data_IF_235998718756
#
_entry.id   IF_235998718756
#
_cell.length_a   1.000
_cell.length_b   1.000
_cell.length_c   1.000
_cell.angle_alpha   90.00
_cell.angle_beta   90.00
_cell.angle_gamma   90.00
#
_symmetry.space_group_name_H-M   'P 1'
#
loop_
_entity.id
_entity.type
_entity.pdbx_description
1 polymer ?
#
# COMPACT_ATOMS: atom_id res chain seq x y z
N UNK A 1 21.36 12.56 -6.14
CA UNK A 1 20.85 12.11 -7.56
C UNK A 1 19.78 10.91 -7.93
N UNK A 2 19.17 11.12 -8.66
CA UNK A 2 17.93 10.44 -9.20
C UNK A 2 17.87 9.53 -10.24
N UNK A 3 17.99 8.43 -10.14
CA UNK A 3 17.80 7.31 -11.53
C UNK A 3 17.14 7.06 -12.36
N UNK A 4 17.61 7.80 -13.32
CA UNK A 4 16.50 7.30 -14.16
C UNK A 4 16.64 6.37 -15.74
N UNK A 5 15.82 5.53 -16.17
CA UNK A 5 16.01 4.86 -17.22
C UNK A 5 15.20 5.42 -18.70
N UNK A 6 15.60 4.91 -19.96
CA UNK A 6 15.00 4.95 -20.88
C UNK A 6 13.97 4.20 -21.06
N UNK A 7 12.53 4.21 -20.83
CA UNK A 7 12.21 3.43 -21.62
C UNK A 7 11.29 3.21 -22.74
N UNK A 8 10.61 2.37 -23.63
CA UNK A 8 10.32 2.46 -24.73
C UNK A 8 8.83 2.03 -24.47
N UNK A 9 8.03 3.53 -25.87
CA UNK A 9 6.46 3.45 -25.38
C UNK A 9 6.26 3.98 -26.63
N UNK A 10 4.57 3.47 -27.09
CA UNK A 10 4.13 3.74 -28.71
C UNK A 10 3.38 4.89 -28.00
N UNK A 11 3.38 5.79 -29.20
CA UNK A 11 2.16 7.28 -29.11
C UNK A 11 1.10 6.55 -29.45
N UNK A 12 0.08 7.01 -28.18
CA UNK A 12 -0.95 6.23 -28.73
C UNK A 12 -2.33 7.18 -30.24
N UNK A 13 -1.56 7.81 -30.55
CA UNK A 13 -1.69 8.62 -31.54
C UNK A 13 -1.53 8.56 -33.04
N UNK A 14 0.00 8.24 -32.58
CA UNK A 14 0.94 8.40 -33.93
C UNK A 14 1.11 6.84 -34.43
N UNK A 15 1.39 5.70 -33.40
CA UNK A 15 1.82 4.65 -32.72
C UNK A 15 3.33 4.46 -33.63
N UNK A 16 3.95 5.62 -33.29
CA UNK A 16 5.52 5.67 -33.08
C UNK A 16 5.85 5.26 -31.97
N UNK A 17 7.19 4.68 -32.22
CA UNK A 17 8.21 4.13 -30.78
C UNK A 17 8.44 5.58 -30.03
N UNK A 18 8.18 5.97 -29.10
CA UNK A 18 8.67 6.64 -28.76
C UNK A 18 9.62 6.25 -27.13
N UNK A 19 10.54 7.20 -26.83
CA UNK A 19 11.35 6.47 -25.45
C UNK A 19 11.40 7.97 -24.48
N UNK A 20 10.85 8.09 -23.29
CA UNK A 20 10.53 8.71 -22.34
C UNK A 20 11.66 8.37 -20.73
N UNK A 21 12.07 9.48 -20.27
CA UNK A 21 12.42 9.35 -18.88
C UNK A 21 11.47 8.76 -18.34
N UNK A 22 12.35 7.12 -17.51
CA UNK A 22 11.13 7.19 -16.11
C UNK A 22 12.33 6.97 -14.98
N UNK A 23 11.67 6.97 -13.55
CA UNK A 23 12.42 6.61 -12.18
C UNK A 23 12.45 5.28 -12.30
N UNK A 24 13.86 4.72 -11.76
CA UNK A 24 13.90 3.51 -11.48
C UNK A 24 13.98 3.64 -9.56
N UNK A 25 13.73 2.40 -9.22
CA UNK A 25 14.72 2.14 -8.00
C UNK A 25 15.58 1.79 -7.70
N UNK A 26 16.37 2.55 -7.09
CA UNK A 26 17.85 1.69 -6.99
C UNK A 26 17.96 1.19 -5.42
N UNK A 27 17.39 1.44 -4.52
CA UNK A 27 16.40 0.44 -3.77
C UNK A 27 15.54 0.73 -2.25
N UNK A 28 15.27 0.12 -1.73
CA UNK A 28 14.24 0.35 -0.73
C UNK A 28 14.71 1.15 1.03
N UNK A 29 15.21 1.73 1.42
CA UNK A 29 15.46 2.61 2.79
C UNK A 29 14.51 1.68 3.64
N UNK A 30 14.40 1.25 4.79
CA UNK A 30 13.69 0.74 5.76
C UNK A 30 13.99 1.47 6.92
N UNK A 31 12.52 1.63 7.87
CA UNK A 31 12.98 2.78 8.97
C UNK A 31 14.04 2.97 9.79
N UNK A 32 14.75 1.76 10.25
CA UNK A 32 15.92 1.39 11.12
C UNK A 32 17.18 2.41 10.15
N UNK A 33 16.77 2.07 9.01
CA UNK A 33 18.10 2.84 8.50
C UNK A 33 17.82 3.87 8.51
N UNK A 34 16.71 4.72 8.16
CA UNK A 34 16.44 6.18 8.26
C UNK A 34 16.79 6.43 9.97
N UNK A 35 16.05 5.86 11.11
CA UNK A 35 16.34 6.36 12.22
C UNK A 35 18.02 5.80 12.57
N UNK A 36 18.90 5.48 11.93
CA UNK A 36 20.25 5.82 12.07
C UNK A 36 20.93 6.76 11.37
N UNK A 37 20.38 7.10 10.67
CA UNK A 37 20.91 8.83 9.96
C UNK A 37 20.13 9.99 10.62
N UNK A 38 19.00 9.90 11.13
CA UNK A 38 18.52 10.80 11.86
C UNK A 38 18.73 11.32 13.61
N UNK A 39 19.11 9.60 13.89
CA UNK A 39 20.14 10.11 15.11
C UNK A 39 21.37 10.60 15.27
N UNK A 40 22.60 10.18 13.95
CA UNK A 40 23.20 11.22 13.99
C UNK A 40 23.43 12.90 13.63
N UNK A 41 22.22 13.42 13.54
CA UNK A 41 22.17 14.97 13.61
C UNK A 41 20.89 15.19 14.41
N UNK A 42 20.58 14.38 15.31
CA UNK A 42 19.54 14.89 16.84
C UNK A 42 20.35 14.39 18.10
N UNK A 43 19.30 14.35 19.01
CA UNK A 43 20.06 14.46 20.38
C UNK A 43 19.09 13.05 20.87
N UNK A 44 18.30 12.43 19.74
CA UNK A 44 17.59 10.89 20.04
C UNK A 44 18.62 9.74 19.80
N UNK A 45 18.29 8.84 20.11
CA UNK A 45 18.93 7.51 20.38
C UNK A 45 17.66 7.09 19.11
N UNK A 46 18.97 6.07 18.61
CA UNK A 46 18.24 5.30 17.43
C UNK A 46 17.41 4.35 18.30
N UNK A 47 17.11 4.04 18.88
CA UNK A 47 15.99 3.40 19.93
C UNK A 47 14.59 4.22 20.20
N UNK A 48 14.71 5.72 20.80
CA UNK A 48 14.05 6.28 20.59
C UNK A 48 13.35 6.70 19.44
N UNK A 49 13.95 7.04 18.58
CA UNK A 49 13.30 7.03 17.18
C UNK A 49 12.90 5.55 16.35
N UNK A 50 13.15 4.48 17.03
CA UNK A 50 12.05 3.30 16.19
C UNK A 50 10.72 3.23 17.25
N UNK A 51 11.09 3.51 18.12
CA UNK A 51 9.70 3.80 19.01
C UNK A 51 8.98 4.75 18.58
N UNK A 52 9.32 6.11 17.92
CA UNK A 52 8.40 6.85 17.55
C UNK A 52 7.64 6.51 16.14
N UNK A 53 8.07 5.73 15.17
CA UNK A 53 8.09 5.13 14.03
C UNK A 53 7.31 3.79 14.30
N UNK A 54 7.49 2.92 15.70
CA UNK A 54 5.92 2.43 15.72
C UNK A 54 5.10 2.56 16.19
N UNK A 55 4.54 3.65 16.49
CA UNK A 55 3.58 4.26 17.30
C UNK A 55 3.28 5.34 16.36
N UNK A 56 3.80 5.79 15.32
CA UNK A 56 3.13 7.13 14.26
C UNK A 56 2.03 6.61 13.67
N UNK A 57 2.38 4.90 13.21
CA UNK A 57 0.95 4.75 11.61
C UNK A 57 -0.06 4.66 13.14
N UNK A 58 -0.32 4.44 13.95
CA UNK A 58 -1.27 4.54 14.81
C UNK A 58 -1.92 5.17 14.92
N UNK A 59 -1.21 6.32 15.48
CA UNK A 59 -1.71 7.51 15.81
C UNK A 59 -2.37 8.08 14.24
N UNK A 60 -1.51 8.01 13.72
CA UNK A 60 -2.47 8.64 12.44
C UNK A 60 -3.87 7.64 12.01
N UNK A 61 -4.06 7.04 12.23
CA UNK A 61 -5.02 5.46 12.05
C UNK A 61 -6.22 6.60 12.73
N UNK A 62 -6.08 5.95 14.05
CA UNK A 62 -6.75 7.05 15.14
C UNK A 62 -7.56 7.98 14.68
N UNK A 63 -6.50 8.96 14.42
CA UNK A 63 -7.35 10.42 13.86
C UNK A 63 -8.07 10.23 12.63
N UNK A 64 -7.75 9.62 11.68
CA UNK A 64 -8.43 9.56 10.31
C UNK A 64 -9.86 8.51 11.05
N UNK A 65 -9.79 7.33 11.60
CA UNK A 65 -11.06 7.16 12.06
C UNK A 65 -11.99 8.15 12.60
N UNK A 66 -11.45 9.19 13.60
CA UNK A 66 -12.18 10.00 13.96
C UNK A 66 -12.73 10.97 13.35
N UNK A 67 -12.50 10.45 11.51
CA UNK A 67 -12.89 11.72 10.56
C UNK A 67 -11.92 13.21 10.77
N UNK A 68 -11.03 13.09 11.38
CA UNK A 68 -9.66 13.85 11.13
C UNK A 68 -8.51 13.82 9.82
N UNK A 69 -8.38 15.09 9.48
CA UNK A 69 -7.24 14.56 8.89
C UNK A 69 -5.85 15.44 9.17
N UNK A 70 -4.88 13.96 9.16
CA UNK A 70 -3.62 14.74 10.01
C UNK A 70 -2.59 15.03 8.65
N UNK A 71 -2.25 16.48 9.12
CA UNK A 71 -1.09 17.27 8.91
C UNK A 71 0.18 17.32 9.48
N UNK A 72 1.34 17.45 8.65
CA UNK A 72 2.61 17.02 8.82
C UNK A 72 3.22 18.27 8.42
N UNK A 73 3.68 19.24 9.31
CA UNK A 73 4.53 19.88 8.27
C UNK A 73 5.74 20.05 7.90
N UNK A 74 5.72 20.05 6.46
CA UNK A 74 6.75 20.48 5.62
C UNK A 74 7.24 18.34 5.11
N UNK A 75 6.11 17.77 5.48
CA UNK A 75 5.79 15.96 4.89
C UNK A 75 4.76 16.31 3.92
N UNK A 76 3.29 16.44 4.30
CA UNK A 76 1.95 16.85 3.65
C UNK A 76 1.16 16.18 4.50
N UNK A 77 -0.15 16.02 3.74
CA UNK A 77 -2.01 15.55 4.71
C UNK A 77 -1.93 14.24 4.68
N UNK A 78 -2.25 13.74 5.16
CA UNK A 78 -3.19 12.36 5.38
C UNK A 78 -4.58 12.31 5.28
N UNK A 79 -5.53 11.87 4.25
CA UNK A 79 -6.65 11.98 4.27
C UNK A 79 -7.54 10.74 4.14
N UNK A 80 -8.62 10.47 4.49
CA UNK A 80 -9.27 9.31 3.85
C UNK A 80 -10.08 9.72 2.63
N UNK A 81 -10.24 8.76 1.72
CA UNK A 81 -11.34 8.53 0.78
C UNK A 81 -12.17 7.50 1.01
N UNK A 82 -13.50 8.03 0.66
CA UNK A 82 -14.23 7.10 0.57
C UNK A 82 -14.67 6.43 -0.41
N UNK A 83 -15.03 5.64 -1.36
CA UNK A 83 -15.75 5.46 -2.43
C UNK A 83 -16.69 4.08 -2.19
N UNK A 84 -18.07 4.25 -2.68
CA UNK A 84 -19.29 3.66 -2.89
C UNK A 84 -19.78 3.66 -3.71
N UNK A 85 -21.00 2.88 -3.95
CA UNK A 85 -21.90 2.49 -5.11
C UNK A 85 -22.86 4.08 -5.04
N UNK A 86 -23.26 4.46 -6.12
CA UNK A 86 -23.89 5.84 -6.43
C UNK A 86 -24.96 5.43 -6.44
N UNK A 87 -25.92 6.21 -6.18
CA UNK A 87 -27.13 5.84 -6.18
C UNK A 87 -28.06 6.87 -7.11
N UNK A 88 -29.52 6.32 -7.28
CA UNK A 88 -30.25 7.64 -8.21
C UNK A 88 -31.07 8.24 -7.16
N UNK A 89 -30.97 7.82 -5.87
CA UNK A 89 -31.95 8.95 -5.09
C UNK A 89 -31.05 8.82 -3.71
N UNK A 90 -30.89 10.04 -3.12
CA UNK A 90 -30.06 10.21 -1.79
C UNK A 90 -30.67 9.29 -0.70
N UNK A 91 -31.98 9.00 -0.36
CA UNK A 91 -32.69 8.07 0.35
C UNK A 91 -31.25 6.63 0.55
N UNK A 92 -31.39 6.07 -0.16
CA UNK A 92 -31.17 4.85 -1.16
C UNK A 92 -29.26 4.66 -1.04
N UNK A 93 -28.85 5.68 -0.52
CA UNK A 93 -26.98 5.67 -0.62
C UNK A 93 -27.11 4.99 0.86
N UNK A 94 -25.97 4.21 0.96
CA UNK A 94 -25.66 3.32 2.40
C UNK A 94 -24.26 3.10 2.31
N UNK A 95 -23.79 3.47 3.91
CA UNK A 95 -22.24 2.68 3.68
C UNK A 95 -22.15 1.43 3.57
N UNK A 96 -22.74 0.62 3.39
CA UNK A 96 -22.92 -1.01 2.79
C UNK A 96 -21.89 -1.06 1.48
N UNK A 97 -20.89 -1.53 2.22
CA UNK A 97 -19.06 -1.80 0.47
C UNK A 97 -19.17 -0.63 0.07
N UNK A 98 -18.84 0.31 1.34
CA UNK A 98 -17.93 1.65 1.08
C UNK A 98 -16.85 0.70 1.47
N UNK A 99 -15.94 1.49 0.38
CA UNK A 99 -14.22 0.84 0.51
C UNK A 99 -13.49 2.52 0.84
N UNK A 100 -12.84 2.38 1.95
CA UNK A 100 -11.90 3.35 2.56
C UNK A 100 -10.75 3.15 2.17
N UNK A 101 -9.60 4.25 1.68
CA UNK A 101 -8.49 4.25 1.45
C UNK A 101 -7.83 5.60 1.77
N UNK A 102 -6.70 5.48 2.01
CA UNK A 102 -5.81 6.52 2.63
C UNK A 102 -5.04 7.39 1.12
N UNK A 103 -5.66 8.80 1.40
CA UNK A 103 -4.76 9.38 0.60
C UNK A 103 -3.70 10.43 1.38
N UNK A 104 -2.22 10.24 0.44
CA UNK A 104 -1.48 11.62 1.28
C UNK A 104 -1.41 12.03 0.14
N UNK A 105 -1.26 13.77 0.71
CA UNK A 105 -1.17 14.60 -0.44
C UNK A 105 0.11 15.44 0.07
N UNK A 106 1.34 15.28 -0.54
CA UNK A 106 2.57 16.30 -0.32
C UNK A 106 2.78 17.35 0.24
N UNK A 107 3.08 18.23 0.88
CA UNK A 107 3.07 19.64 1.26
C UNK A 107 4.16 19.96 -0.01
N UNK A 108 4.30 21.11 -0.58
CA UNK A 108 4.41 21.76 -1.82
C UNK A 108 5.72 22.26 -1.34
N UNK A 109 6.25 22.45 0.19
CA UNK A 109 7.28 22.66 0.71
C UNK A 109 8.46 21.29 -0.18
N UNK A 110 7.63 20.16 0.19
CA UNK A 110 8.73 18.75 -0.32
C UNK A 110 8.68 18.95 -1.65
N UNK A 111 7.95 19.07 -2.32
CA UNK A 111 7.87 18.86 -3.73
C UNK A 111 9.07 19.82 -4.09
N UNK A 112 8.86 21.28 -3.84
CA UNK A 112 10.11 22.36 -4.61
C UNK A 112 11.11 21.91 -4.10
N UNK A 113 11.20 21.65 -2.76
CA UNK A 113 12.82 20.99 -2.31
C UNK A 113 13.49 19.77 -3.27
N UNK A 114 12.39 19.50 -3.98
CA UNK A 114 13.14 17.56 -4.36
C UNK A 114 13.29 18.52 -5.95
N UNK A 115 12.36 19.07 -6.34
CA UNK A 115 12.51 20.03 -7.32
C UNK A 115 14.26 20.44 -7.83
N UNK A 116 14.41 21.50 -6.63
CA UNK A 116 15.19 22.36 -6.48
C UNK A 116 17.00 21.51 -6.35
N UNK A 117 17.00 20.46 -5.64
CA UNK A 117 17.65 19.93 -5.15
C UNK A 117 17.96 18.63 -6.14
N UNK A 118 17.38 18.51 -7.31
CA UNK A 118 17.44 17.06 -7.96
C UNK A 118 18.45 17.32 -8.90
N UNK A 119 19.19 16.02 -8.78
CA UNK A 119 20.40 16.05 -9.63
C UNK A 119 19.54 14.33 -10.44
N UNK A 120 19.95 14.46 -11.35
CA UNK A 120 19.59 13.50 -12.74
C UNK A 120 20.68 12.63 -13.24
N UNK A 121 20.42 11.32 -13.21
CA UNK A 121 21.67 9.93 -13.93
C UNK A 121 20.69 9.37 -14.45
N UNK A 122 21.09 8.85 -15.66
CA UNK A 122 20.63 7.74 -16.90
C UNK A 122 21.37 6.87 -16.41
N UNK A 123 20.71 5.33 -15.87
CA UNK A 123 21.72 4.31 -15.83
C UNK A 123 21.10 2.94 -16.61
N UNK A 124 21.67 2.47 -17.15
CA UNK A 124 21.56 1.12 -17.90
C UNK A 124 21.19 0.27 -17.55
N UNK A 125 19.61 -0.18 -17.45
CA UNK A 125 19.24 -1.51 -16.62
C UNK A 125 19.47 -2.65 -18.12
N UNK A 126 20.17 -3.64 -17.29
CA UNK A 126 20.72 -5.09 -18.20
C UNK A 126 18.81 -5.73 -18.37
N UNK A 127 18.70 -5.67 -19.56
CA UNK A 127 17.54 -5.66 -20.44
C UNK A 127 18.12 -7.74 -20.35
N UNK A 128 17.08 -8.12 -19.08
CA UNK A 128 16.96 -9.77 -19.59
C UNK A 128 15.77 -9.76 -20.11
N UNK A 129 16.87 -9.98 -21.92
CA UNK A 129 15.59 -10.63 -22.84
C UNK A 129 14.37 -11.28 -22.23
N UNK A 130 13.13 -11.15 -22.18
CA UNK A 130 12.41 -12.09 -21.93
C UNK A 130 11.52 -11.86 -20.79
N UNK A 131 11.57 -10.55 -20.02
CA UNK A 131 10.76 -9.99 -19.27
C UNK A 131 9.86 -9.26 -19.88
N UNK A 132 8.64 -9.47 -20.34
CA UNK A 132 7.23 -8.48 -20.32
C UNK A 132 7.07 -8.05 -19.58
N UNK A 133 6.91 -6.60 -20.17
CA UNK A 133 6.50 -5.36 -19.11
C UNK A 133 5.16 -5.60 -18.52
N UNK A 134 4.88 -6.21 -17.24
CA UNK A 134 3.93 -6.33 -16.94
C UNK A 134 3.74 -5.45 -15.54
N UNK A 135 4.43 -4.53 -15.52
CA UNK A 135 3.75 -3.58 -14.57
C UNK A 135 2.92 -2.05 -15.49
N UNK A 136 2.14 -2.66 -16.09
CA UNK A 136 0.54 -1.68 -16.73
C UNK A 136 -0.21 -1.58 -14.99
N UNK A 137 0.01 -0.57 -15.02
CA UNK A 137 -0.79 0.56 -14.61
C UNK A 137 -1.94 -0.38 -13.80
N UNK A 138 -1.90 -0.38 -12.66
CA UNK A 138 -3.22 -0.43 -11.79
C UNK A 138 -4.02 0.89 -11.04
N UNK A 139 -4.75 1.18 -12.11
CA UNK A 139 -5.67 2.45 -12.83
C UNK A 139 -6.64 1.85 -12.89
N UNK A 140 -7.49 2.26 -11.75
CA UNK A 140 -8.80 1.89 -11.36
C UNK A 140 -9.71 1.55 -12.59
N UNK A 141 -10.19 0.27 -12.99
CA UNK A 141 -11.24 0.35 -13.69
C UNK A 141 -12.06 -0.41 -13.09
N UNK A 142 -13.44 -0.19 -12.22
CA UNK A 142 -14.58 -1.08 -11.58
C UNK A 142 -15.24 -2.01 -12.72
N UNK A 143 -15.62 -3.34 -12.66
CA UNK A 143 -16.16 -3.67 -13.70
C UNK A 143 -16.73 -5.39 -12.97
N UNK A 144 -17.95 -4.92 -12.36
CA UNK A 144 -19.09 -6.35 -11.53
C UNK A 144 -18.79 -7.47 -13.29
N UNK A 145 -18.54 -8.53 -12.50
CA UNK A 145 -18.83 -9.48 -13.34
C UNK A 145 -19.22 -11.07 -12.63
N UNK A 146 -20.49 -11.02 -13.01
CA UNK A 146 -21.10 -12.20 -11.90
C UNK A 146 -21.65 -13.22 -12.74
N UNK A 147 -20.87 -14.61 -12.66
CA UNK A 147 -21.34 -15.94 -13.11
C UNK A 147 -21.13 -17.12 -11.85
N UNK A 148 -22.44 -17.27 -11.36
CA UNK A 148 -22.70 -18.62 -10.77
C UNK A 148 -22.17 -19.64 -11.44
N UNK A 149 -21.84 -20.90 -10.71
CA UNK A 149 -21.22 -22.00 -11.55
C UNK A 149 -21.35 -23.37 -10.20
N UNK A 150 -22.28 -23.67 -10.00
CA UNK A 150 -22.73 -24.48 -9.71
C UNK A 150 -22.22 -26.03 -10.06
N UNK A 151 -21.27 -26.83 -9.09
CA UNK A 151 -21.10 -28.59 -9.37
C UNK A 151 -21.00 -28.70 -7.98
N UNK A 152 -22.20 -29.79 -8.20
CA UNK A 152 -22.18 -30.82 -7.11
C UNK A 152 -21.20 -31.93 -6.94
N UNK A 153 -20.80 -33.06 -5.93
CA UNK A 153 -20.63 -34.33 -5.97
C UNK A 153 -19.96 -34.56 -5.04
N UNK A 154 -20.54 -35.58 -4.75
CA UNK A 154 -20.42 -36.38 -2.97
C UNK A 154 -19.31 -37.46 -2.56
N UNK A 155 -19.19 -37.81 -1.51
CA UNK A 155 -18.78 -39.58 -1.02
C UNK A 155 -17.23 -39.36 -1.12
N UNK A 156 -17.15 -40.11 0.24
CA UNK A 156 -17.51 -40.89 1.18
C UNK A 156 -16.32 -41.62 2.00
N UNK A 157 -16.51 -42.15 3.39
CA UNK A 157 -15.39 -42.94 3.82
C UNK A 157 -15.43 -42.72 5.05
N UNK A 158 -15.91 -43.49 6.16
CA UNK A 158 -15.96 -43.99 7.50
C UNK A 158 -14.57 -44.51 7.74
N UNK A 159 -14.32 -44.43 9.27
CA UNK A 159 -13.21 -44.73 9.96
C UNK A 159 -13.31 -44.43 11.59
N UNK A 160 -13.76 -45.41 11.90
CA UNK A 160 -14.62 -45.57 13.46
C UNK A 160 -12.86 -45.99 14.62
N UNK A 161 -12.94 -45.66 15.53
CA UNK A 161 -12.84 -46.37 16.64
C UNK A 161 -12.14 -45.09 18.00
N UNK A 162 -12.82 -45.31 19.07
CA UNK A 162 -13.16 -46.04 20.16
C UNK A 162 -11.76 -45.20 21.19
N UNK A 163 -12.47 -44.88 22.05
CA UNK A 163 -11.47 -45.40 23.45
C UNK A 163 -11.36 -44.91 24.73
N UNK A 164 -11.91 -44.70 25.48
CA UNK A 164 -11.92 -44.78 27.16
C UNK A 164 -11.22 -43.72 27.57
N UNK A 165 -11.47 -42.92 29.04
CA UNK A 165 -11.95 -43.66 29.99
C UNK A 165 -11.31 -42.73 30.58
N UNK A 166 -11.94 -42.37 31.94
CA UNK A 166 -11.44 -42.22 33.39
C UNK A 166 -11.67 -40.85 34.08
N UNK A 167 -12.71 -39.86 34.46
CA UNK A 167 -12.59 -40.30 36.29
C UNK A 167 -11.89 -39.69 37.19
N UNK A 168 -12.69 -39.14 38.03
CA UNK A 168 -12.15 -38.48 39.29
C UNK A 168 -11.48 -37.26 39.36
N UNK A 169 -12.21 -36.29 40.19
CA UNK A 169 -12.85 -36.37 41.38
C UNK A 169 -12.47 -35.48 42.38
N UNK A 170 -13.34 -34.60 43.18
CA UNK A 170 -13.60 -33.77 44.18
C UNK A 170 -12.50 -33.31 44.62
N UNK A 171 -12.42 -32.06 45.29
CA UNK A 171 -12.71 -31.39 46.29
C UNK A 171 -12.02 -29.76 46.46
N UNK A 172 -12.29 -28.72 46.82
CA UNK A 172 -12.90 -28.05 47.63
C UNK A 172 -11.27 -27.58 48.30
N UNK A 173 -11.11 -26.17 48.71
CA UNK A 173 -11.54 -25.30 49.71
C UNK A 173 -11.23 -23.86 49.31
#
# INVERSE_FOLDING_TARGET
MISLIKRKGLNPQTKEVIYFPRWTRVSTIHETQLAKRMARGSTFSVGEINGVFADFPQSIIDELLNGNAVSIDGLGTFKLKVSGKSQKEKKDVTSAGAKISVVFEPAAELTSRLNDEREFRFVEVPTAEGQQDADADEGTSGGGGDTGGDDDGPSGGSGDTSGGGGSGGVDQN
#
